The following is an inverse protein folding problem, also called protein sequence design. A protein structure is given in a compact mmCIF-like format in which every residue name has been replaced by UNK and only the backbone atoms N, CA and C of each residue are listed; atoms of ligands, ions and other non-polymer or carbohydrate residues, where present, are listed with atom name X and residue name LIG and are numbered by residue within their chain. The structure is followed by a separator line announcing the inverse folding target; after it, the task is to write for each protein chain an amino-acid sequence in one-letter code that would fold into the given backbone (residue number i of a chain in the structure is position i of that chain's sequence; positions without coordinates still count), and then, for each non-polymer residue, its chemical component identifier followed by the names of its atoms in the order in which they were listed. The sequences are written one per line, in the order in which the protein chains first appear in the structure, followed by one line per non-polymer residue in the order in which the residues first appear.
data_IF_808646831827
#
_entry.id   IF_808646831827
#
_cell.length_a   1.000
_cell.length_b   1.000
_cell.length_c   1.000
_cell.angle_alpha   90.00
_cell.angle_beta   90.00
_cell.angle_gamma   90.00
#
_symmetry.space_group_name_H-M   'P 1'
#
loop_
_entity.id
_entity.type
_entity.pdbx_description
1 polymer ?
#
# COMPACT_ATOMS: atom_id res chain seq x y z
N UNK A 1 -17.63 -9.83 10.06
CA UNK A 1 -16.58 -10.41 10.52
C UNK A 1 -15.50 -8.84 10.42
N UNK A 2 -14.99 -8.61 11.61
CA UNK A 2 -14.27 -7.03 11.39
C UNK A 2 -12.89 -7.76 11.58
N UNK A 3 -12.39 -7.26 10.11
CA UNK A 3 -11.17 -7.37 9.51
C UNK A 3 -10.98 -5.83 9.12
N UNK A 4 -9.85 -5.44 9.17
CA UNK A 4 -9.31 -3.86 8.42
C UNK A 4 -8.68 -4.96 7.51
N UNK A 5 -9.02 -3.86 6.05
CA UNK A 5 -8.84 -4.82 4.94
C UNK A 5 -8.50 -3.23 3.67
N UNK A 6 -7.63 -2.02 4.88
CA UNK A 6 -7.53 -0.65 3.68
C UNK A 6 -6.02 -0.20 5.21
N UNK A 7 -5.50 -0.20 4.74
CA UNK A 7 -4.35 0.44 5.11
C UNK A 7 -3.79 2.04 4.32
N UNK A 8 -3.17 2.65 5.29
CA UNK A 8 -2.74 3.99 4.91
C UNK A 8 -1.55 4.40 5.37
N UNK A 9 -0.22 4.25 4.87
CA UNK A 9 0.95 4.61 5.38
C UNK A 9 1.24 6.23 5.00
N UNK A 10 1.59 7.15 5.86
CA UNK A 10 1.64 8.66 5.28
C UNK A 10 3.04 8.63 6.21
N UNK A 11 3.87 9.57 5.59
CA UNK A 11 5.43 10.19 6.26
C UNK A 11 4.72 11.49 6.42
N UNK A 12 5.85 12.13 7.28
CA UNK A 12 5.54 13.49 7.71
C UNK A 12 6.14 14.68 6.77
N UNK A 13 7.03 13.85 6.18
CA UNK A 13 7.87 14.35 5.27
C UNK A 13 7.65 13.38 3.23
N UNK A 14 8.32 14.69 2.27
CA UNK A 14 8.15 14.24 1.47
C UNK A 14 9.56 13.03 1.16
N UNK A 15 9.00 11.82 0.85
CA UNK A 15 10.52 10.76 0.95
C UNK A 15 11.05 10.79 -0.25
N UNK A 16 12.21 10.20 -0.86
CA UNK A 16 12.55 9.45 -1.76
C UNK A 16 12.20 8.47 -1.88
N UNK A 17 11.25 7.95 -3.35
CA UNK A 17 10.39 6.51 -3.34
C UNK A 17 11.19 5.92 -4.45
N UNK A 18 11.49 4.33 -4.36
CA UNK A 18 11.25 3.71 -5.71
C UNK A 18 10.79 1.99 -5.46
N UNK A 19 9.88 1.65 -6.33
CA UNK A 19 9.32 0.24 -6.10
C UNK A 19 10.36 -0.54 -7.50
N UNK A 20 10.09 -1.95 -6.85
CA UNK A 20 9.86 -2.72 -7.83
C UNK A 20 8.48 -3.65 -8.02
N UNK A 21 8.63 -4.44 -9.40
CA UNK A 21 7.43 -4.79 -9.89
C UNK A 21 7.08 -5.98 -10.46
N UNK A 22 6.07 -6.85 -10.86
CA UNK A 22 6.35 -7.82 -11.42
C UNK A 22 6.47 -7.98 -12.45
N UNK A 23 7.22 -9.11 -13.06
CA UNK A 23 7.78 -9.34 -14.23
C UNK A 23 6.48 -9.87 -15.18
N UNK A 24 5.02 -9.96 -14.82
CA UNK A 24 4.14 -10.96 -15.21
C UNK A 24 3.60 -9.63 -16.22
N UNK A 25 2.83 -10.42 -17.53
CA UNK A 25 2.62 -9.28 -18.54
C UNK A 25 1.13 -8.93 -18.23
N UNK A 26 0.19 -9.70 -17.37
CA UNK A 26 -0.91 -9.07 -16.71
C UNK A 26 -0.77 -8.56 -15.33
N UNK A 27 -0.64 -7.18 -15.51
CA UNK A 27 -0.38 -6.43 -13.91
C UNK A 27 -1.81 -5.95 -14.07
N UNK A 28 -1.46 -5.79 -12.35
CA UNK A 28 -3.47 -5.44 -11.86
C UNK A 28 -3.00 -3.51 -12.30
N UNK A 29 -4.00 -3.14 -12.41
CA UNK A 29 -4.26 -1.56 -12.29
C UNK A 29 -2.99 -0.41 -11.29
N UNK A 30 -3.72 -1.02 -9.66
CA UNK A 30 -2.57 -0.46 -8.93
C UNK A 30 -1.22 -0.11 -9.95
N UNK A 31 -0.35 -1.18 -10.12
CA UNK A 31 0.67 -1.30 -10.70
C UNK A 31 1.29 0.06 -11.17
N UNK A 32 0.47 0.32 -12.27
CA UNK A 32 0.72 1.32 -13.33
C UNK A 32 0.77 2.78 -13.16
N UNK A 33 -0.41 2.57 -12.14
CA UNK A 33 -0.94 3.97 -11.38
C UNK A 33 0.29 4.39 -10.47
N UNK A 34 1.23 3.61 -9.67
CA UNK A 34 1.67 3.56 -9.02
C UNK A 34 3.49 3.30 -9.88
N UNK A 35 3.77 3.34 -10.60
CA UNK A 35 5.08 3.80 -11.72
C UNK A 35 4.92 4.94 -12.44
N UNK A 36 3.39 5.44 -12.72
CA UNK A 36 3.06 6.79 -12.99
C UNK A 36 3.38 7.92 -12.25
N UNK A 37 2.73 7.91 -10.48
CA UNK A 37 3.05 8.49 -9.59
C UNK A 37 4.25 8.74 -8.98
N UNK A 38 5.31 7.45 -9.01
CA UNK A 38 6.49 7.36 -8.58
C UNK A 38 7.73 7.57 -9.88
N UNK A 39 7.36 8.18 -10.89
CA UNK A 39 8.55 8.11 -11.90
C UNK A 39 9.17 9.85 -11.88
N UNK A 40 8.50 10.40 -10.52
CA UNK A 40 9.35 11.53 -10.07
C UNK A 40 10.16 10.74 -9.13
N UNK A 41 10.50 9.80 -8.54
CA UNK A 41 11.15 9.59 -6.99
C UNK A 41 10.95 9.75 -6.16
N UNK A 42 9.92 10.37 -5.90
CA UNK A 42 8.85 10.73 -4.96
C UNK A 42 7.72 10.14 -4.63
N UNK A 43 7.11 10.45 -2.90
CA UNK A 43 6.18 10.18 -2.54
C UNK A 43 5.99 11.00 -1.29
N UNK A 44 4.80 10.60 -0.62
CA UNK A 44 4.33 10.93 1.14
C UNK A 44 3.39 10.11 1.30
N UNK A 45 2.97 9.13 0.51
CA UNK A 45 2.69 7.88 1.24
C UNK A 45 2.02 6.77 0.13
N UNK A 46 1.63 5.19 0.84
CA UNK A 46 0.88 4.23 0.43
C UNK A 46 0.20 4.19 1.03
N UNK A 47 -1.34 3.92 -0.26
CA UNK A 47 -2.79 3.61 0.57
C UNK A 47 -2.92 2.33 -0.62
N UNK A 48 -3.13 0.82 0.49
CA UNK A 48 -3.10 -0.32 0.34
C UNK A 48 -4.51 -1.19 0.79
N UNK A 49 -5.44 -1.54 -0.41
CA UNK A 49 -6.34 -2.53 0.35
C UNK A 49 -6.11 -4.09 0.40
N UNK A 50 -6.82 -4.57 0.77
CA UNK A 50 -6.66 -6.19 1.00
C UNK A 50 -8.23 -6.88 0.86
N UNK A 51 -8.44 -7.82 0.06
CA UNK A 51 -10.09 -8.27 -0.85
C UNK A 51 -10.29 -8.18 -2.12
N UNK A 52 -10.08 -7.55 -2.34
CA UNK A 52 -9.76 -7.28 -4.11
C UNK A 52 -8.55 -6.86 -4.66
N UNK A 53 -8.20 -7.87 -5.62
CA UNK A 53 -6.62 -7.21 -6.31
C UNK A 53 -6.92 -6.01 -7.00
N UNK A 54 -7.88 -5.84 -7.63
CA UNK A 54 -8.18 -4.34 -8.55
C UNK A 54 -7.47 -4.71 -9.70
N UNK A 55 -7.34 -6.15 -10.28
CA UNK A 55 -7.11 -6.76 -11.72
C UNK A 55 -7.90 -7.46 -12.31
N UNK A 56 -7.78 -7.27 -14.10
CA UNK A 56 -8.62 -8.09 -14.56
C UNK A 56 -9.89 -7.79 -14.13
N UNK A 57 -10.45 -6.75 -14.13
CA UNK A 57 -12.13 -6.30 -13.66
C UNK A 57 -12.04 -5.04 -14.79
N UNK A 58 -13.22 -4.39 -14.83
CA UNK A 58 -13.82 -2.98 -14.90
C UNK A 58 -13.26 -2.05 -14.16
N UNK A 59 -13.09 -0.88 -14.54
CA UNK A 59 -12.86 0.13 -14.44
C UNK A 59 -11.43 0.09 -13.34
N UNK A 60 -10.52 -0.71 -13.48
CA UNK A 60 -9.86 -0.74 -12.17
C UNK A 60 -8.74 0.15 -12.16
N UNK A 61 -8.12 1.06 -13.35
CA UNK A 61 -7.16 1.83 -13.05
C UNK A 61 -8.15 3.22 -12.70
N UNK A 62 -9.04 3.22 -13.07
CA UNK A 62 -10.07 4.60 -12.60
C UNK A 62 -10.30 4.08 -11.07
N UNK A 63 -10.50 3.02 -10.54
CA UNK A 63 -10.38 3.02 -9.05
C UNK A 63 -9.36 2.86 -8.17
N UNK A 64 -8.28 2.31 -9.05
CA UNK A 64 -6.62 2.72 -8.54
C UNK A 64 -6.32 4.32 -7.84
N UNK A 65 -6.52 5.25 -8.81
CA UNK A 65 -6.91 6.63 -9.01
C UNK A 65 -7.47 7.17 -7.99
N UNK A 66 -8.84 6.63 -8.33
CA UNK A 66 -9.79 6.90 -6.87
C UNK A 66 -9.22 6.68 -5.31
N UNK A 67 -8.51 5.45 -5.40
CA UNK A 67 -7.81 5.55 -3.88
C UNK A 67 -6.65 6.49 -3.49
N UNK A 68 -6.41 6.85 -4.67
CA UNK A 68 -5.30 8.00 -4.30
C UNK A 68 -5.74 8.90 -4.04
N UNK A 69 -6.70 9.30 -4.72
CA UNK A 69 -7.81 10.74 -5.04
C UNK A 69 -8.08 10.42 -3.22
N UNK A 70 -8.83 9.79 -2.84
CA UNK A 70 -9.11 9.36 -1.32
C UNK A 70 -8.49 9.83 -0.08
N UNK A 71 -7.36 9.28 -0.86
CA UNK A 71 -5.75 9.37 0.74
C UNK A 71 -5.29 10.56 0.29
N UNK A 72 -5.23 11.60 -0.96
CA UNK A 72 -5.34 12.69 -0.87
C UNK A 72 -5.69 13.70 -0.20
N UNK A 73 -6.94 13.81 -0.61
CA UNK A 73 -8.29 14.40 -0.20
C UNK A 73 -8.15 14.51 2.21
N UNK A 74 -8.24 13.08 2.50
CA UNK A 74 -8.06 13.21 3.30
C UNK A 74 -6.92 13.30 4.43
N UNK A 75 -5.65 13.38 3.80
CA UNK A 75 -4.74 14.03 4.37
C UNK A 75 -4.02 15.61 3.93
N UNK A 76 -5.12 15.91 2.93
CA UNK A 76 -4.21 17.62 2.74
C UNK A 76 -3.16 17.22 1.48
N UNK A 77 -3.42 15.97 0.52
CA UNK A 77 -2.22 16.00 -0.30
C UNK A 77 -2.25 16.47 -1.78
N UNK A 78 -1.85 15.38 -2.65
CA UNK A 78 -2.19 15.36 -4.17
C UNK A 78 -2.28 14.40 -4.30
N UNK A 79 -3.00 13.61 -5.40
CA UNK A 79 -3.48 12.12 -5.67
C UNK A 79 -1.97 11.57 -5.80
N UNK A 80 -1.00 12.25 -6.80
CA UNK A 80 0.50 11.60 -7.06
C UNK A 80 1.66 11.46 -5.99
N UNK A 81 1.09 11.88 -4.93
CA UNK A 81 2.00 11.59 -3.79
C UNK A 81 2.17 10.24 -2.95
N UNK A 82 0.69 10.16 -3.69
CA UNK A 82 0.57 7.92 -3.22
C UNK A 82 1.14 7.18 -3.81
N UNK A 83 1.48 5.95 -3.60
CA UNK A 83 1.56 4.56 -4.02
C UNK A 83 0.36 3.80 -3.47
N UNK A 84 0.02 3.22 -4.74
CA UNK A 84 -1.13 2.23 -4.53
C UNK A 84 -1.25 1.08 -4.96
N UNK A 85 -1.83 0.04 -3.79
CA UNK A 85 -1.54 -1.47 -4.03
C UNK A 85 -2.97 -2.19 -3.68
N UNK A 86 -3.09 -3.47 -4.01
CA UNK A 86 -4.24 -3.99 -3.89
C UNK A 86 -4.11 -5.67 -3.81
N UNK A 87 -4.63 -5.97 -2.69
CA UNK A 87 -4.39 -7.82 -3.46
C UNK A 87 -5.38 -8.34 -2.85
N UNK A 88 -5.74 -9.41 -3.16
CA UNK A 88 -7.35 -10.45 -2.75
C UNK A 88 -7.42 -10.66 -4.01
N UNK A 89 -8.76 -11.07 -3.82
CA UNK A 89 -9.40 -11.72 -5.29
C UNK A 89 -9.61 -10.85 -6.66
N UNK A 90 -8.83 -11.89 -7.49
CA UNK A 90 -9.02 -11.29 -9.26
C UNK A 90 -10.45 -11.24 -9.40
N UNK A 91 -10.68 -10.40 -10.93
CA UNK A 91 -11.81 -10.18 -11.56
C UNK A 91 -12.94 -9.63 -10.60
N UNK A 92 -12.84 -9.56 -9.78
CA UNK A 92 -13.81 -9.08 -8.86
C UNK A 92 -13.71 -7.31 -9.15
N UNK A 93 -14.81 -6.37 -9.01
CA UNK A 93 -14.48 -4.98 -9.04
C UNK A 93 -14.40 -4.65 -7.49
N UNK A 94 -13.54 -3.52 -7.19
CA UNK A 94 -13.37 -3.56 -5.82
C UNK A 94 -14.56 -2.14 -5.46
N UNK A 95 -15.03 -2.26 -4.19
CA UNK A 95 -15.84 -1.44 -4.02
C UNK A 95 -15.36 -0.17 -3.25
N UNK A 96 -14.97 1.01 -4.54
CA UNK A 96 -14.62 2.33 -3.94
C UNK A 96 -15.45 3.43 -3.49
N UNK A 97 -16.61 2.96 -3.44
CA UNK A 97 -17.47 3.53 -2.52
C UNK A 97 -17.27 3.86 -1.03
N UNK A 98 -16.89 2.23 -0.80
CA UNK A 98 -16.81 1.75 0.43
C UNK A 98 -15.16 3.03 1.35
N UNK A 99 -14.28 2.22 0.50
CA UNK A 99 -12.95 2.59 0.34
C UNK A 99 -12.99 4.00 0.70
N UNK A 100 -13.69 5.36 -0.18
CA UNK A 100 -13.62 6.72 0.00
C UNK A 100 -14.58 6.85 1.68
N UNK A 101 -15.53 6.04 1.65
CA UNK A 101 -16.46 6.43 3.13
C UNK A 101 -15.31 6.22 4.03
N UNK A 102 -14.29 4.94 3.98
CA UNK A 102 -13.65 4.50 5.45
C UNK A 102 -12.17 5.44 5.69
N UNK A 103 -12.22 6.19 4.39
CA UNK A 103 -10.72 6.69 4.28
C UNK A 103 -10.30 8.27 5.60
N UNK A 104 -11.57 8.93 5.58
CA UNK A 104 -11.57 9.92 6.56
C UNK A 104 -10.92 9.49 7.73
N UNK A 105 -11.95 8.32 8.06
CA UNK A 105 -11.78 7.72 9.58
C UNK A 105 -10.58 7.13 9.78
N UNK A 106 -9.75 6.63 8.46
CA UNK A 106 -9.00 5.83 8.71
C UNK A 106 -7.50 7.19 8.92
N UNK A 107 -7.23 7.98 7.83
CA UNK A 107 -6.73 8.90 8.13
C UNK A 107 -6.59 9.75 9.46
N UNK A 108 -8.03 9.60 10.20
CA UNK A 108 -7.93 10.41 11.61
C UNK A 108 -7.18 9.40 12.75
N UNK A 109 -6.78 8.19 12.29
CA UNK A 109 -6.33 7.22 13.12
C UNK A 109 -4.58 6.97 12.67
N UNK A 110 -4.22 7.87 12.05
CA UNK A 110 -2.63 7.78 11.72
C UNK A 110 -1.77 8.19 13.02
N UNK A 111 -0.89 7.29 12.84
CA UNK A 111 0.05 7.31 14.36
C UNK A 111 1.34 6.56 14.25
N UNK A 112 2.05 6.59 15.56
CA UNK A 112 3.49 5.86 15.20
C UNK A 112 2.92 4.25 15.81
N UNK A 113 1.89 4.36 16.22
CA UNK A 113 1.31 3.07 17.03
C UNK A 113 0.31 2.11 15.61
N UNK A 114 0.13 2.26 14.77
CA UNK A 114 -0.73 2.05 14.04
C UNK A 114 0.10 0.61 12.81
N UNK A 115 1.37 0.51 13.24
CA UNK A 115 2.51 -0.49 12.60
C UNK A 115 1.37 -1.51 12.34
N UNK A 116 0.96 -2.43 13.62
CA UNK A 116 0.49 -3.12 13.39
C UNK A 116 -0.93 -3.75 12.96
N UNK A 117 -1.74 -2.64 12.59
CA UNK A 117 -2.87 -2.82 11.76
C UNK A 117 -3.16 -2.57 10.57
N UNK A 118 -2.16 -2.01 10.12
CA UNK A 118 -1.68 -1.95 8.89
C UNK A 118 -0.85 -3.24 7.86
N UNK A 119 -0.19 -3.63 9.16
CA UNK A 119 0.31 -4.89 8.51
C UNK A 119 -0.91 -6.25 8.97
N UNK A 120 -1.51 -6.07 9.52
CA UNK A 120 -3.01 -6.84 8.90
C UNK A 120 -3.83 -7.03 8.50
N UNK A 121 -3.77 -5.46 7.91
CA UNK A 121 -4.99 -4.87 6.81
C UNK A 121 -4.82 -5.42 5.74
N UNK A 122 -3.28 -5.33 5.27
CA UNK A 122 -2.82 -6.00 4.11
C UNK A 122 -2.59 -7.60 3.86
N UNK A 123 -3.36 -8.16 4.85
CA UNK A 123 -2.93 -9.59 4.75
C UNK A 123 -3.99 -10.11 3.92
N UNK A 124 -4.21 -11.21 3.43
CA UNK A 124 -5.09 -12.21 2.60
C UNK A 124 -5.18 -13.45 3.39
N UNK A 125 -4.49 -14.29 2.86
CA UNK A 125 -4.11 -15.84 3.06
C UNK A 125 -3.33 -16.09 4.39
N UNK A 126 -2.18 -14.77 4.64
CA UNK A 126 -1.53 -15.03 5.80
C UNK A 126 -1.87 -15.51 6.94
N UNK A 127 -1.35 -16.54 7.69
CA UNK A 127 -1.71 -17.09 8.76
C UNK A 127 -0.88 -16.11 10.46
N UNK A 128 -0.51 -15.13 9.73
CA UNK A 128 0.65 -14.64 10.77
C UNK A 128 1.23 -13.03 10.00
N UNK A 129 1.26 -12.33 10.66
CA UNK A 129 1.22 -11.08 10.21
C UNK A 129 3.23 -10.64 10.00
N UNK A 130 3.22 -9.89 9.55
CA UNK A 130 4.73 -10.03 8.76
C UNK A 130 4.99 -8.12 9.55
N UNK A 131 5.90 -7.69 10.38
CA UNK A 131 6.33 -6.82 10.39
C UNK A 131 7.78 -7.02 11.35
N UNK A 132 8.29 -6.32 11.01
CA UNK A 132 9.71 -5.58 11.25
C UNK A 132 10.05 -4.21 11.35
N UNK A 133 11.19 -4.11 12.76
CA UNK A 133 11.44 -2.59 12.58
C UNK A 133 13.43 -3.05 13.31
N UNK A 134 14.06 -2.52 12.43
CA UNK A 134 15.38 -2.46 13.43
C UNK A 134 16.29 -1.52 13.19
N UNK A 135 17.10 -0.84 13.88
CA UNK A 135 18.09 0.25 13.94
C UNK A 135 19.56 -0.10 13.67
N UNK A 136 19.92 0.49 12.64
CA UNK A 136 21.75 0.76 12.84
C UNK A 136 22.05 1.75 12.12
N UNK A 137 23.71 1.45 12.66
CA UNK A 137 24.49 2.63 12.46
C UNK A 137 25.23 3.07 10.88
N UNK A 138 24.75 3.61 10.33
CA UNK A 138 24.87 4.13 8.64
C UNK A 138 25.69 5.81 8.86
N UNK A 139 27.09 5.64 8.46
CA UNK A 139 27.68 6.84 8.18
C UNK A 139 28.05 7.42 9.38
N UNK A 140 27.99 7.07 10.78
CA UNK A 140 28.09 7.48 12.47
C UNK A 140 26.33 8.03 12.64
N UNK A 141 25.59 8.24 11.46
CA UNK A 141 24.32 7.88 12.26
C UNK A 141 23.61 6.62 12.61
N UNK A 142 22.07 6.45 13.66
CA UNK A 142 21.66 6.13 13.99
C UNK A 142 20.30 5.94 12.93
N UNK A 143 19.86 5.27 12.11
CA UNK A 143 19.37 4.93 11.22
C UNK A 143 18.05 3.85 11.73
N UNK A 144 16.74 3.86 11.64
CA UNK A 144 15.90 2.99 11.49
C UNK A 144 15.35 2.59 9.94
N UNK A 145 14.88 1.50 10.23
CA UNK A 145 14.09 0.95 8.96
C UNK A 145 12.97 -0.17 9.33
N UNK A 146 11.84 0.50 9.00
CA UNK A 146 10.70 -0.13 9.49
C UNK A 146 9.99 -0.96 7.97
N UNK A 147 9.24 -2.36 8.30
CA UNK A 147 8.64 -3.13 7.11
C UNK A 147 7.41 -3.88 7.71
N UNK A 148 6.68 -4.10 7.01
CA UNK A 148 5.72 -4.73 6.83
C UNK A 148 5.07 -5.40 5.34
N UNK A 149 4.67 -6.58 5.68
CA UNK A 149 4.36 -7.54 4.40
C UNK A 149 3.25 -8.57 4.61
N UNK A 150 2.82 -9.00 3.16
CA UNK A 150 2.32 -9.73 2.84
C UNK A 150 2.83 -10.80 2.26
N UNK A 151 2.71 -12.23 2.18
CA UNK A 151 3.06 -13.36 1.26
C UNK A 151 2.05 -13.62 0.55
N UNK A 152 2.13 -14.39 -0.44
CA UNK A 152 1.25 -15.10 -1.65
C UNK A 152 1.03 -16.49 -1.26
N UNK A 153 -0.35 -16.71 -0.59
CA UNK A 153 -0.59 -18.04 -0.34
C UNK A 153 -1.12 -19.44 -1.32
N UNK A 154 -1.32 -18.93 -2.21
CA UNK A 154 -2.10 -19.34 -3.44
C UNK A 154 -1.60 -19.80 -4.15
N UNK A 155 -0.41 -19.23 -4.88
CA UNK A 155 -0.02 -19.74 -5.68
C UNK A 155 1.94 -19.26 -5.61
N UNK A 156 3.05 -19.78 -6.51
CA UNK A 156 4.06 -19.64 -6.34
C UNK A 156 4.59 -18.08 -7.40
N UNK A 157 4.15 -17.40 -7.06
CA UNK A 157 4.37 -16.09 -8.19
C UNK A 157 5.79 -15.83 -8.44
N UNK A 158 6.43 -15.32 -9.46
CA UNK A 158 7.17 -14.22 -9.27
C UNK A 158 7.06 -12.48 -9.20
N UNK A 159 6.68 -12.85 -7.97
CA UNK A 159 6.30 -11.36 -7.43
C UNK A 159 4.67 -10.61 -7.39
N UNK A 160 4.30 -11.76 -7.61
CA UNK A 160 2.48 -11.30 -8.04
C UNK A 160 2.31 -11.81 -6.85
N UNK A 161 1.14 -10.81 -6.52
CA UNK A 161 0.13 -10.81 -4.86
C UNK A 161 0.91 -10.68 -3.64
N UNK A 162 2.25 -10.64 -3.46
CA UNK A 162 2.94 -10.13 -2.48
C UNK A 162 3.12 -8.67 -2.35
N UNK A 163 3.06 -8.35 -0.95
CA UNK A 163 3.14 -6.69 -1.11
C UNK A 163 4.44 -6.76 0.18
N UNK A 164 5.10 -5.71 0.33
CA UNK A 164 5.82 -5.13 1.41
C UNK A 164 6.36 -3.89 1.24
N UNK A 165 6.13 -2.92 2.45
CA UNK A 165 6.28 -1.86 1.78
C UNK A 165 7.54 -1.48 3.46
N UNK A 166 8.65 -0.99 2.99
CA UNK A 166 9.75 -0.60 3.50
C UNK A 166 9.25 0.93 3.87
N UNK A 167 9.94 1.43 4.97
CA UNK A 167 10.27 2.93 5.24
C UNK A 167 11.52 3.07 6.21
N UNK A 168 12.17 4.44 5.70
CA UNK A 168 13.75 4.23 7.09
C UNK A 168 12.94 5.96 6.88
N UNK A 169 14.28 6.27 7.93
CA UNK A 169 14.56 8.25 8.08
C UNK A 169 16.03 8.25 7.68
N UNK A 170 16.31 7.32 6.83
CA UNK A 170 17.98 7.47 5.96
C UNK A 170 17.79 8.47 5.11
#
# INVERSE_FOLDING_TARGET
PDKNDLALILSEKECTAAATYTLNRVKAAPLYVTMDHLENGVAWGVVANSGNANACCPMSHENAQAMCLAAAQATGRAPEDFAVASTGVIGQTINITAIQAGMPALAAKLGPEGSEDAARAIMTTDTVKKELAFSLTLGGKEVTLGAIAKGSGMIHPNMGTMLCFITTDC
#
